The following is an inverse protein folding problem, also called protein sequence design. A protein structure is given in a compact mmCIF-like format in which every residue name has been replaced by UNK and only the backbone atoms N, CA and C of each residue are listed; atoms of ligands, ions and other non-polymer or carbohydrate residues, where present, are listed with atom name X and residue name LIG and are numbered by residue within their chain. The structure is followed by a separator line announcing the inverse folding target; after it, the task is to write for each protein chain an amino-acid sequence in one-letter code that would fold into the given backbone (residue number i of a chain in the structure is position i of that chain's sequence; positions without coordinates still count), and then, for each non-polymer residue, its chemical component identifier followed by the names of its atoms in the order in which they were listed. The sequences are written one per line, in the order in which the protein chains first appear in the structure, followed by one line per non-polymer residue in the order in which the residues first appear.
data_IF_484993979338
#
_entry.id   IF_484993979338
#
_cell.length_a   1.000
_cell.length_b   1.000
_cell.length_c   1.000
_cell.angle_alpha   90.00
_cell.angle_beta   90.00
_cell.angle_gamma   90.00
#
_symmetry.space_group_name_H-M   'P 1'
#
loop_
_entity.id
_entity.type
_entity.pdbx_description
1 polymer ?
#
# COMPACT_ATOMS: atom_id res chain seq x y z
N UNK A 1 7.35 -14.67 6.44
CA UNK A 1 6.79 -13.78 5.37
C UNK A 1 6.08 -12.50 5.80
N UNK A 2 6.48 -11.66 6.25
CA UNK A 2 5.69 -10.46 7.18
C UNK A 2 4.92 -9.49 6.68
N UNK A 3 3.70 -9.55 7.05
CA UNK A 3 2.71 -8.53 6.14
C UNK A 3 2.15 -8.29 7.56
N UNK A 4 1.11 -6.81 7.19
CA UNK A 4 0.18 -6.50 7.81
C UNK A 4 -0.99 -6.36 7.54
N UNK A 5 -2.16 -6.31 8.16
CA UNK A 5 -3.36 -6.38 7.61
C UNK A 5 -3.71 -4.74 8.08
N UNK A 6 -4.52 -4.40 6.80
CA UNK A 6 -4.85 -2.87 7.11
C UNK A 6 -6.44 -2.59 6.51
N UNK A 7 -7.19 -1.77 6.86
CA UNK A 7 -8.22 -1.32 6.13
C UNK A 7 -8.37 -1.02 4.94
N UNK A 8 -8.91 -1.12 3.89
CA UNK A 8 -8.95 -0.34 2.35
C UNK A 8 -9.63 0.78 3.07
N UNK A 9 -9.19 2.05 2.44
CA UNK A 9 -10.20 3.41 1.87
C UNK A 9 -9.85 3.65 0.61
N UNK A 10 -11.04 4.38 0.25
CA UNK A 10 -11.14 5.12 -1.14
C UNK A 10 -9.84 6.07 -1.41
N UNK A 11 -9.26 5.95 -3.24
CA UNK A 11 -8.09 6.88 -3.10
C UNK A 11 -8.36 8.26 -2.67
N UNK A 12 -7.38 9.07 -2.91
CA UNK A 12 -7.68 10.51 -3.15
C UNK A 12 -7.65 10.35 -4.86
N UNK A 13 -8.82 11.63 -5.24
CA UNK A 13 -8.76 11.72 -6.38
C UNK A 13 -7.57 11.94 -7.64
N UNK A 14 -6.50 12.72 -6.75
CA UNK A 14 -5.21 12.98 -7.21
C UNK A 14 -4.39 11.39 -7.58
N UNK A 15 -5.04 10.60 -7.12
CA UNK A 15 -4.13 9.23 -6.90
C UNK A 15 -4.53 7.86 -7.66
N UNK A 16 -6.06 8.14 -7.94
CA UNK A 16 -6.96 7.46 -8.79
C UNK A 16 -6.07 6.87 -10.09
N UNK A 17 -6.36 5.47 -9.87
CA UNK A 17 -5.52 4.55 -11.40
C UNK A 17 -4.37 4.52 -11.68
N UNK A 18 -3.27 5.10 -10.66
CA UNK A 18 -1.85 5.04 -11.02
C UNK A 18 -1.10 4.50 -10.45
N UNK A 19 -1.74 3.48 -9.61
CA UNK A 19 -0.79 2.22 -9.09
C UNK A 19 -0.23 2.80 -7.81
N UNK A 20 -0.60 3.67 -6.99
CA UNK A 20 0.21 4.02 -5.49
C UNK A 20 -0.61 3.50 -4.55
N UNK A 21 -0.02 3.18 -3.80
CA UNK A 21 -0.79 2.44 -2.34
C UNK A 21 -0.20 3.93 -0.94
N UNK A 22 -0.95 4.92 -0.80
CA UNK A 22 -1.14 5.65 0.47
C UNK A 22 -1.22 4.79 1.87
N UNK A 23 -0.24 4.54 2.51
CA UNK A 23 -0.04 4.24 3.99
C UNK A 23 0.43 4.81 5.06
N UNK A 24 -0.23 4.80 6.09
CA UNK A 24 0.40 5.72 7.39
C UNK A 24 1.69 5.03 7.96
N UNK A 25 2.01 6.25 8.66
CA UNK A 25 3.67 6.13 8.90
C UNK A 25 3.82 4.94 9.97
N UNK A 26 3.03 4.64 10.48
CA UNK A 26 2.67 3.27 11.69
C UNK A 26 3.12 1.84 10.26
N UNK A 27 2.12 2.02 9.64
CA UNK A 27 2.00 0.63 8.94
C UNK A 27 3.71 0.68 8.08
N UNK A 28 3.96 1.96 7.57
CA UNK A 28 5.54 2.18 6.97
C UNK A 28 6.29 1.34 7.57
N UNK A 29 6.51 1.93 8.83
CA UNK A 29 7.62 1.43 9.65
C UNK A 29 7.60 -0.26 10.25
N UNK A 30 6.40 -0.91 10.46
CA UNK A 30 5.97 -1.90 10.40
C UNK A 30 6.67 -3.12 9.61
N UNK A 31 6.34 -2.20 8.62
CA UNK A 31 6.78 -3.25 7.01
C UNK A 31 8.37 -2.89 6.85
N UNK A 32 9.10 -1.99 7.09
CA UNK A 32 9.90 -1.10 6.91
C UNK A 32 10.41 -0.56 5.72
N UNK A 33 9.10 0.01 4.83
CA UNK A 33 9.53 0.73 3.94
C UNK A 33 9.64 2.30 3.64
N UNK A 34 9.93 2.51 2.62
CA UNK A 34 9.84 4.00 1.86
C UNK A 34 9.26 4.56 0.93
N UNK A 35 8.63 5.98 0.47
CA UNK A 35 7.85 6.09 -0.55
C UNK A 35 8.64 5.86 -1.77
N UNK A 36 8.25 5.08 -2.89
CA UNK A 36 8.62 5.01 -4.36
C UNK A 36 9.52 3.48 -3.88
N UNK A 37 9.22 2.82 -2.88
CA UNK A 37 9.36 1.18 -2.83
C UNK A 37 7.90 0.51 -3.42
N UNK A 38 8.34 -1.16 -3.81
CA UNK A 38 7.08 -1.49 -3.74
C UNK A 38 6.54 -2.65 -3.36
N UNK A 39 5.08 -2.61 -2.97
CA UNK A 39 4.52 -3.81 -2.06
C UNK A 39 3.84 -4.54 -2.31
N UNK A 40 3.57 -5.66 -2.41
CA UNK A 40 2.53 -6.92 -2.63
C UNK A 40 1.09 -6.83 -1.90
N UNK A 41 -0.33 -6.09 -2.30
CA UNK A 41 -1.44 -6.21 -1.92
C UNK A 41 -2.11 -7.23 -1.90
N UNK A 42 -2.48 -8.00 -0.68
CA UNK A 42 -3.32 -9.55 -0.52
C UNK A 42 -4.37 -8.97 -0.34
N UNK A 43 -5.80 -9.34 -1.19
CA UNK A 43 -7.08 -8.92 -1.37
C UNK A 43 -7.62 -10.79 -1.21
N UNK A 44 -8.59 -10.84 -0.68
CA UNK A 44 -9.32 -12.40 -0.60
C UNK A 44 -9.09 -13.04 -1.98
N UNK A 45 -8.87 -12.79 -3.44
CA UNK A 45 -8.95 -13.53 -4.47
C UNK A 45 -7.62 -13.13 -5.35
N UNK A 46 -7.51 -12.37 -4.86
CA UNK A 46 -6.34 -11.71 -5.84
C UNK A 46 -5.21 -11.01 -5.18
N UNK A 47 -3.83 -10.78 -5.91
CA UNK A 47 -2.57 -10.23 -5.05
C UNK A 47 -2.50 -8.89 -6.49
N UNK A 48 -2.52 -7.96 -5.93
CA UNK A 48 -1.39 -6.77 -6.88
C UNK A 48 -0.48 -6.18 -6.44
N UNK A 49 0.14 -5.46 -7.09
CA UNK A 49 1.53 -4.61 -6.34
C UNK A 49 0.94 -2.94 -6.75
N UNK A 50 1.84 -2.45 -5.64
CA UNK A 50 1.87 -0.55 -6.13
C UNK A 50 3.11 -0.12 -5.08
N UNK A 51 3.03 1.22 -5.83
CA UNK A 51 4.21 1.48 -5.92
C UNK A 51 3.73 2.48 -3.87
N UNK A 52 4.57 2.90 -2.73
CA UNK A 52 4.22 3.15 -1.90
C UNK A 52 4.46 4.67 -2.08
N UNK A 53 3.07 5.58 -1.37
CA UNK A 53 3.06 7.14 -1.86
C UNK A 53 2.64 7.57 -0.57
N UNK A 54 2.87 9.15 0.03
CA UNK A 54 2.69 10.01 0.53
C UNK A 54 2.18 11.19 0.36
#
# INVERSE_FOLDING_TARGET
MDGIDLTIASALVADDGKGLARIDSKARKLLNVVSGDVVEIKGRHRSTVAVVWQ
#
